data_IF_549553470630
#
_entry.id   IF_549553470630
#
_cell.length_a   1.000
_cell.length_b   1.000
_cell.length_c   1.000
_cell.angle_alpha   90.00
_cell.angle_beta   90.00
_cell.angle_gamma   90.00
#
_symmetry.space_group_name_H-M   'P 1'
#
loop_
_entity.id
_entity.type
_entity.pdbx_description
1 polymer ?
#
# COMPACT_ATOMS: atom_id res chain seq x y z
N UNK A 1 -23.99 -20.71 -36.72
CA UNK A 1 -23.53 -20.41 -35.75
C UNK A 1 -23.40 -18.94 -35.59
N UNK A 2 -24.40 -18.12 -34.82
CA UNK A 2 -24.51 -17.13 -35.05
C UNK A 2 -23.52 -15.81 -34.53
N UNK A 3 -23.27 -14.48 -35.02
CA UNK A 3 -22.44 -13.65 -34.51
C UNK A 3 -22.93 -12.73 -33.14
N UNK A 4 -24.30 -13.05 -32.75
CA UNK A 4 -24.64 -12.45 -31.30
C UNK A 4 -24.02 -13.05 -30.29
N UNK A 5 -23.43 -14.70 -30.62
CA UNK A 5 -22.89 -15.30 -29.56
C UNK A 5 -21.09 -14.28 -29.94
N UNK A 6 -20.23 -14.24 -30.11
CA UNK A 6 -19.63 -13.88 -30.50
C UNK A 6 -19.49 -12.25 -29.74
N UNK A 7 -20.37 -11.48 -30.02
CA UNK A 7 -20.52 -10.33 -29.42
C UNK A 7 -20.78 -10.30 -27.72
N UNK A 8 -21.63 -11.28 -27.42
CA UNK A 8 -21.48 -11.81 -25.78
C UNK A 8 -20.38 -11.79 -25.26
N UNK A 9 -19.25 -12.99 -26.05
CA UNK A 9 -18.19 -13.37 -25.64
C UNK A 9 -16.68 -12.32 -25.58
N UNK A 10 -17.10 -11.35 -27.20
CA UNK A 10 -16.52 -10.48 -26.98
C UNK A 10 -16.49 -9.05 -25.80
N UNK A 11 -17.99 -8.80 -25.29
CA UNK A 11 -18.47 -7.79 -23.99
C UNK A 11 -17.86 -8.26 -22.98
N UNK A 12 -18.08 -9.75 -22.11
CA UNK A 12 -17.60 -10.13 -21.41
C UNK A 12 -16.15 -10.39 -20.95
N UNK A 13 -15.31 -10.13 -21.93
CA UNK A 13 -13.67 -10.11 -22.32
C UNK A 13 -13.03 -8.71 -22.06
N UNK A 14 -14.04 -7.80 -22.93
CA UNK A 14 -13.83 -6.67 -22.51
C UNK A 14 -13.94 -5.80 -21.51
N UNK A 15 -15.32 -6.72 -20.55
CA UNK A 15 -15.43 -6.13 -19.22
C UNK A 15 -14.64 -6.94 -18.75
N UNK A 16 -13.99 -8.26 -18.42
CA UNK A 16 -13.32 -8.45 -17.67
C UNK A 16 -11.51 -7.85 -17.43
N UNK A 17 -11.33 -7.42 -18.73
CA UNK A 17 -10.17 -6.12 -19.14
C UNK A 17 -10.26 -4.91 -18.79
N UNK A 18 -11.41 -4.46 -18.54
CA UNK A 18 -11.76 -3.35 -17.65
C UNK A 18 -11.62 -3.24 -15.90
N UNK A 19 -11.98 -4.28 -15.76
CA UNK A 19 -12.30 -4.52 -14.47
C UNK A 19 -11.16 -5.22 -13.76
N UNK A 20 -9.74 -5.02 -14.59
CA UNK A 20 -8.53 -4.91 -13.86
C UNK A 20 -8.16 -3.82 -13.85
N UNK A 21 -9.01 -2.62 -12.86
CA UNK A 21 -8.62 -2.06 -12.09
C UNK A 21 -7.16 -2.43 -11.70
N UNK A 22 -6.30 -1.24 -12.03
CA UNK A 22 -4.71 -1.34 -11.05
C UNK A 22 -5.24 -1.48 -9.68
N UNK A 23 -4.32 -2.75 -9.30
CA UNK A 23 -4.47 -2.94 -7.91
C UNK A 23 -2.92 -1.85 -7.88
N UNK A 24 -2.95 -0.39 -7.57
CA UNK A 24 -1.86 0.24 -6.95
C UNK A 24 -1.27 -0.87 -6.13
N UNK A 25 0.13 -1.61 -6.31
CA UNK A 25 0.73 -2.78 -6.18
C UNK A 25 1.31 -1.82 -4.37
N UNK A 26 1.05 -2.04 -3.08
CA UNK A 26 1.92 -1.03 -2.04
C UNK A 26 3.58 -1.15 -2.08
N UNK A 27 4.67 -0.14 -2.52
CA UNK A 27 6.03 -1.00 -2.46
C UNK A 27 6.44 -1.12 -1.03
N UNK A 28 7.17 -2.00 -0.75
CA UNK A 28 8.00 -1.88 0.57
C UNK A 28 9.52 -2.17 0.37
N UNK A 29 10.18 -1.65 1.57
CA UNK A 29 11.47 -1.36 1.48
C UNK A 29 11.96 -1.74 3.06
N UNK A 30 12.50 -3.23 2.72
CA UNK A 30 13.25 -3.87 4.03
C UNK A 30 15.00 -3.22 4.07
N UNK A 31 15.53 -3.09 5.35
CA UNK A 31 16.33 -2.24 5.91
C UNK A 31 16.69 -2.52 7.22
N UNK A 32 18.14 -3.16 7.57
CA UNK A 32 18.61 -3.60 8.65
C UNK A 32 18.84 -1.82 9.38
N UNK A 33 18.70 -2.47 10.88
CA UNK A 33 19.26 -1.30 11.84
C UNK A 33 20.70 -0.88 11.67
N UNK A 34 20.54 0.87 11.76
CA UNK A 34 22.23 1.01 11.99
C UNK A 34 22.32 1.39 10.04
N UNK A 35 21.08 1.02 9.12
CA UNK A 35 21.87 1.50 7.63
C UNK A 35 21.32 2.88 6.92
N UNK A 36 21.63 3.13 6.15
CA UNK A 36 21.12 4.35 5.19
C UNK A 36 20.60 4.16 3.98
N UNK A 37 18.90 4.82 4.09
CA UNK A 37 18.08 3.67 2.77
C UNK A 37 17.96 4.94 2.46
N UNK A 38 17.68 4.94 1.01
CA UNK A 38 16.87 6.15 0.30
C UNK A 38 15.17 5.07 -0.27
N UNK A 39 14.80 5.94 0.15
CA UNK A 39 13.26 5.77 -0.16
C UNK A 39 12.53 6.70 -1.48
N UNK A 40 12.75 5.55 -2.61
CA UNK A 40 12.07 6.28 -4.05
C UNK A 40 10.60 6.87 -3.92
N UNK A 41 10.51 8.11 -4.79
CA UNK A 41 9.35 8.74 -4.54
C UNK A 41 9.03 8.65 -6.08
N UNK A 42 8.16 7.19 -6.63
CA UNK A 42 7.37 6.68 -7.44
C UNK A 42 6.49 7.94 -8.02
N UNK A 43 6.02 8.64 -7.28
CA UNK A 43 5.42 10.10 -8.04
C UNK A 43 5.85 10.50 -9.38
N UNK A 44 7.33 10.50 -9.35
CA UNK A 44 8.24 11.37 -10.22
C UNK A 44 8.69 10.47 -11.46
N UNK A 45 7.87 9.05 -11.86
CA UNK A 45 7.84 8.17 -12.30
C UNK A 45 6.50 8.40 -13.41
N UNK A 46 5.73 9.25 -12.97
CA UNK A 46 4.66 9.70 -13.52
C UNK A 46 4.54 10.79 -14.46
N UNK A 47 5.26 11.60 -14.34
CA UNK A 47 5.69 12.85 -14.93
C UNK A 47 6.78 13.16 -15.58
N UNK A 48 6.40 13.79 -17.08
CA UNK A 48 7.66 14.51 -17.42
C UNK A 48 7.13 15.88 -17.06
N UNK A 49 6.92 16.12 -15.74
CA UNK A 49 6.39 17.60 -15.40
C UNK A 49 7.13 18.55 -14.16
N UNK A 50 7.66 19.30 -14.29
CA UNK A 50 8.67 20.15 -13.48
C UNK A 50 7.16 20.17 -12.05
N UNK A 51 7.61 19.72 -10.85
CA UNK A 51 6.98 20.06 -9.74
C UNK A 51 7.39 21.55 -9.07
N UNK A 52 6.61 22.08 -8.08
CA UNK A 52 7.08 23.37 -7.43
C UNK A 52 7.66 22.62 -6.40
N UNK A 53 7.34 21.68 -5.79
CA UNK A 53 7.59 21.38 -4.16
C UNK A 53 7.59 19.77 -4.02
N UNK A 54 8.56 19.17 -3.13
CA UNK A 54 8.24 17.84 -2.78
C UNK A 54 8.49 17.77 -1.44
N UNK A 55 7.39 17.16 -0.70
CA UNK A 55 7.09 16.97 0.57
C UNK A 55 7.45 15.41 0.86
N UNK A 56 8.37 15.21 2.14
CA UNK A 56 8.29 13.68 2.79
C UNK A 56 7.23 13.73 3.66
N UNK A 57 6.68 12.76 3.95
CA UNK A 57 5.61 12.48 5.73
C UNK A 57 5.51 11.15 5.71
N UNK A 58 6.07 11.28 7.14
CA UNK A 58 5.62 9.60 7.80
C UNK A 58 4.36 9.89 8.28
N UNK A 59 3.54 8.61 7.92
CA UNK A 59 1.89 8.03 8.59
C UNK A 59 1.78 7.81 9.89
N UNK A 60 1.77 8.55 11.05
CA UNK A 60 1.57 7.73 12.18
C UNK A 60 0.40 8.47 13.03
N UNK A 61 -0.58 7.55 11.99
CA UNK A 61 -2.21 8.36 12.54
C UNK A 61 -2.52 9.65 11.77
N UNK A 62 -1.61 10.26 11.69
CA UNK A 62 -1.60 11.91 10.98
C UNK A 62 -0.84 11.90 9.83
N UNK A 63 -0.57 13.17 9.10
CA UNK A 63 0.67 13.25 8.05
C UNK A 63 2.28 14.02 8.61
N UNK A 64 2.95 13.56 9.42
CA UNK A 64 4.03 14.13 10.01
C UNK A 64 5.01 14.70 8.71
N UNK A 65 5.05 15.65 8.79
CA UNK A 65 6.13 16.34 7.73
C UNK A 65 7.74 16.04 8.12
N UNK A 66 8.51 15.58 7.33
CA UNK A 66 9.98 15.53 7.41
C UNK A 66 10.77 16.05 7.20
N UNK A 67 10.80 16.32 5.60
CA UNK A 67 11.77 16.61 5.21
C UNK A 67 10.76 18.05 3.70
N UNK A 68 10.84 18.67 3.13
CA UNK A 68 10.24 19.21 2.04
C UNK A 68 11.74 20.23 1.02
N UNK A 69 11.80 20.38 -0.21
CA UNK A 69 12.41 20.79 -1.11
C UNK A 69 11.37 21.31 -1.66
N UNK A 70 11.94 22.70 -2.03
CA UNK A 70 11.27 23.71 -3.24
C UNK A 70 11.56 23.65 -4.66
N UNK A 71 11.11 24.48 -5.77
CA UNK A 71 11.51 24.95 -6.90
C UNK A 71 12.95 25.45 -6.71
N UNK A 72 13.22 25.33 -6.22
CA UNK A 72 14.98 26.28 -6.17
C UNK A 72 15.81 25.45 -5.62
N UNK A 73 15.66 24.33 -5.25
CA UNK A 73 16.13 23.09 -4.63
C UNK A 73 16.45 23.02 -3.08
N UNK A 74 16.01 24.28 -2.17
CA UNK A 74 15.77 24.47 -1.00
C UNK A 74 15.61 23.54 -0.19
N UNK A 75 16.06 23.22 0.67
CA UNK A 75 15.20 22.22 1.98
C UNK A 75 15.51 22.19 3.10
N UNK A 76 14.36 21.82 3.77
CA UNK A 76 13.88 22.53 4.97
C UNK A 76 13.26 21.14 5.65
N UNK A 77 14.00 20.84 6.77
CA UNK A 77 13.24 19.83 7.83
C UNK A 77 12.47 20.34 8.67
N UNK A 78 11.61 19.97 9.19
CA UNK A 78 10.20 19.64 9.46
C UNK A 78 10.84 20.12 11.34
N UNK A 79 10.04 20.67 12.26
CA UNK A 79 10.52 20.75 13.61
C UNK A 79 9.96 19.40 14.49
N UNK A 80 10.74 18.97 15.10
CA UNK A 80 10.94 17.08 15.56
C UNK A 80 10.99 16.20 15.04
N UNK A 81 10.94 16.58 13.80
CA UNK A 81 11.19 15.54 12.75
C UNK A 81 12.71 14.98 12.42
N UNK A 82 12.90 13.52 12.65
CA UNK A 82 14.08 12.90 12.31
C UNK A 82 14.86 13.65 11.65
N UNK A 83 16.59 13.44 10.99
CA UNK A 83 17.68 13.78 9.95
C UNK A 83 17.14 13.01 8.90
N UNK A 84 17.07 13.81 7.86
CA UNK A 84 16.18 13.27 6.34
C UNK A 84 17.34 14.34 5.72
N UNK A 85 16.75 13.82 4.34
CA UNK A 85 17.61 14.47 3.45
C UNK A 85 16.78 13.92 1.97
N UNK A 86 16.51 15.46 0.57
CA UNK A 86 15.84 14.83 -0.72
C UNK A 86 16.56 14.51 -1.27
N UNK A 87 17.10 13.15 -1.90
CA UNK A 87 18.40 12.96 -3.18
C UNK A 87 17.53 13.47 -4.68
N UNK A 88 19.05 13.11 -4.95
CA UNK A 88 18.23 13.73 -6.61
C UNK A 88 17.06 13.22 -7.16
N UNK A 89 16.99 12.20 -7.00
CA UNK A 89 15.61 11.49 -7.94
C UNK A 89 14.48 11.97 -6.99
N UNK A 90 14.43 13.30 -5.78
CA UNK A 90 13.12 12.97 -4.77
C UNK A 90 13.22 11.96 -3.92
N UNK A 91 14.24 11.06 -3.58
CA UNK A 91 13.91 9.83 -2.61
C UNK A 91 14.09 11.04 -1.15
N UNK A 92 13.70 10.19 -0.46
CA UNK A 92 13.97 10.27 1.43
C UNK A 92 15.17 9.48 1.50
N UNK A 93 16.10 10.21 2.35
CA UNK A 93 17.48 9.71 2.44
C UNK A 93 17.13 9.63 4.00
N UNK A 94 17.42 8.67 4.62
CA UNK A 94 17.21 8.58 6.03
C UNK A 94 18.33 7.86 6.51
N UNK A 95 19.36 8.13 7.15
CA UNK A 95 20.55 7.80 7.85
C UNK A 95 20.65 7.41 8.93
N UNK A 96 21.15 6.45 9.32
CA UNK A 96 21.24 5.68 11.02
C UNK A 96 19.92 5.48 11.12
N UNK A 97 19.51 4.56 10.57
CA UNK A 97 17.71 4.19 10.58
C UNK A 97 17.74 3.14 11.87
N UNK A 98 16.35 3.12 12.44
CA UNK A 98 16.26 2.30 13.35
C UNK A 98 14.94 1.49 13.39
N UNK A 99 14.65 0.84 14.40
CA UNK A 99 12.87 0.01 14.29
C UNK A 99 11.61 1.08 14.24
N UNK A 100 11.99 1.82 15.38
CA UNK A 100 10.81 3.06 15.12
C UNK A 100 11.02 4.14 13.83
N UNK A 101 11.69 3.81 13.31
CA UNK A 101 11.70 4.50 11.76
C UNK A 101 11.01 3.67 10.50
N UNK A 102 10.50 2.20 11.20
CA UNK A 102 9.34 1.74 10.07
C UNK A 102 8.17 2.39 10.07
N UNK A 103 7.27 1.95 9.07
CA UNK A 103 6.14 2.32 8.92
C UNK A 103 5.79 2.93 8.03
N UNK A 104 4.89 3.97 7.37
CA UNK A 104 4.50 4.32 5.83
C UNK A 104 5.15 5.59 5.72
N UNK A 105 5.45 6.13 4.65
CA UNK A 105 6.19 7.01 4.20
C UNK A 105 5.54 7.61 2.68
N UNK A 106 4.70 8.58 2.65
CA UNK A 106 4.18 9.26 1.83
C UNK A 106 4.98 10.81 1.13
N UNK A 107 5.33 10.24 -0.37
CA UNK A 107 5.83 11.46 -1.12
C UNK A 107 5.05 12.13 -1.44
N UNK A 108 5.25 13.41 -1.63
CA UNK A 108 3.83 14.14 -2.37
C UNK A 108 4.70 15.42 -2.96
N UNK A 109 4.19 15.14 -4.30
CA UNK A 109 4.58 16.35 -4.95
C UNK A 109 3.62 17.43 -5.69
N UNK A 110 3.71 18.48 -5.47
CA UNK A 110 2.78 19.57 -5.47
C UNK A 110 3.45 20.42 -6.58
N UNK A 111 2.13 20.11 -7.54
CA UNK A 111 2.47 20.13 -9.04
C UNK A 111 2.19 22.13 -9.71
N UNK A 112 2.66 22.46 -10.55
CA UNK A 112 2.26 23.90 -10.71
C UNK A 112 0.79 24.58 -11.40
N UNK A 113 0.57 25.35 -10.82
CA UNK A 113 -1.08 25.84 -11.40
C UNK A 113 -1.17 25.42 -12.76
N UNK A 114 -2.75 24.90 -12.64
CA UNK A 114 -2.89 24.20 -14.33
C UNK A 114 -2.85 22.76 -13.84
N UNK A 115 -1.72 22.35 -13.24
CA UNK A 115 -1.75 20.64 -13.04
C UNK A 115 -2.22 20.10 -11.97
N UNK A 116 -2.57 19.09 -11.37
CA UNK A 116 -2.56 18.11 -10.57
C UNK A 116 -1.41 17.34 -9.80
N UNK A 117 -1.29 17.93 -8.42
CA UNK A 117 -0.31 17.17 -7.66
C UNK A 117 -0.73 15.11 -7.82
N UNK A 118 0.71 15.26 -7.25
CA UNK A 118 1.02 13.50 -7.59
C UNK A 118 1.16 13.34 -6.12
N UNK A 119 1.04 11.69 -5.41
CA UNK A 119 1.55 11.16 -4.38
C UNK A 119 2.41 9.89 -4.83
N UNK A 120 2.82 9.63 -3.89
CA UNK A 120 3.47 7.64 -3.49
C UNK A 120 3.61 7.51 -2.55
N UNK A 121 3.03 6.39 -1.94
CA UNK A 121 2.87 5.66 -0.45
C UNK A 121 3.98 4.40 -0.52
N UNK A 122 4.76 4.19 0.55
CA UNK A 122 5.55 3.24 0.45
C UNK A 122 5.50 2.42 2.13
N UNK A 123 5.66 1.27 2.48
CA UNK A 123 6.75 0.81 3.45
C UNK A 123 7.80 0.86 4.01
N UNK A 124 8.44 1.48 5.00
CA UNK A 124 9.90 0.89 5.61
C UNK A 124 9.59 -0.39 6.79
N UNK A 125 10.41 -0.98 6.13
CA UNK A 125 10.14 -2.19 7.91
C UNK A 125 11.85 -2.67 8.16
N UNK A 126 11.92 -1.75 9.25
CA UNK A 126 13.28 -1.81 9.88
C UNK A 126 13.96 -2.94 10.51
N UNK A 127 14.89 -3.75 10.97
CA UNK A 127 14.94 -4.92 11.48
C UNK A 127 15.40 -4.13 13.17
N UNK A 128 15.53 -5.48 13.93
CA UNK A 128 16.10 -4.69 15.67
C UNK A 128 17.01 -4.81 15.21
N UNK A 129 17.53 -4.01 16.02
CA UNK A 129 19.26 -3.99 16.12
C UNK A 129 19.91 -4.73 17.16
N UNK A 130 20.99 -5.95 16.19
CA UNK A 130 21.30 -6.45 17.33
C UNK A 130 22.36 -6.12 18.03
N UNK A 131 22.04 -6.06 19.19
CA UNK A 131 23.33 -5.72 20.68
C UNK A 131 24.01 -7.08 20.94
N UNK A 132 25.34 -7.30 20.08
CA UNK A 132 26.05 -8.43 19.93
C UNK A 132 26.34 -8.23 21.41
N UNK A 133 25.77 -9.34 22.17
CA UNK A 133 26.28 -9.48 23.50
C UNK A 133 28.42 -10.20 23.00
N UNK A 134 29.12 -9.22 24.21
CA UNK A 134 30.20 -9.33 23.47
C UNK A 134 30.36 -10.46 24.63
N UNK A 135 30.89 -11.77 24.13
CA UNK A 135 31.46 -12.81 24.93
C UNK A 135 32.68 -12.28 25.87
N UNK A 136 32.46 -12.34 27.53
CA UNK A 136 33.21 -11.58 28.46
C UNK A 136 34.33 -12.70 28.81
N UNK A 137 35.23 -12.86 27.40
CA UNK A 137 36.70 -13.93 28.01
C UNK A 137 36.84 -13.27 28.82
N UNK A 138 36.84 -13.27 30.30
CA UNK A 138 37.13 -13.49 31.47
C UNK A 138 37.69 -14.74 31.88
N UNK A 139 38.59 -15.63 31.65
CA UNK A 139 39.18 -16.76 32.37
C UNK A 139 40.02 -16.62 33.71
N UNK A 140 38.88 -16.92 34.62
CA UNK A 140 39.62 -17.22 35.68
C UNK A 140 38.62 -17.97 36.36
N UNK A 141 39.18 -19.29 37.42
CA UNK A 141 38.78 -20.26 37.92
C UNK A 141 38.06 -20.40 39.31
N UNK A 142 37.07 -20.80 40.09
CA UNK A 142 37.04 -21.28 41.45
C UNK A 142 35.27 -21.96 41.24
N UNK A 143 35.74 -23.29 41.53
CA UNK A 143 34.91 -24.58 41.98
C UNK A 143 34.32 -24.62 43.34
N UNK A 144 33.17 -24.35 43.89
CA UNK A 144 33.34 -24.98 45.00
C UNK A 144 31.35 -25.01 45.03
N UNK A 145 30.36 -26.37 44.46
CA UNK A 145 30.30 -27.46 45.19
C UNK A 145 28.87 -27.36 45.49
N UNK A 146 27.98 -28.79 45.24
CA UNK A 146 26.58 -29.09 45.26
C UNK A 146 25.48 -28.38 46.30
N UNK A 147 24.42 -27.93 46.37
CA UNK A 147 23.37 -28.26 47.30
C UNK A 147 22.22 -27.79 46.07
N UNK A 148 21.34 -28.70 46.39
CA UNK A 148 20.04 -28.76 45.31
C UNK A 148 18.87 -27.78 44.79
N UNK A 149 18.09 -28.08 43.65
CA UNK A 149 17.38 -27.18 43.55
C UNK A 149 15.59 -27.11 44.62
N UNK A 150 15.03 -26.14 44.17
CA UNK A 150 14.01 -26.86 44.11
C UNK A 150 13.20 -25.68 42.49
N UNK A 151 13.41 -26.14 41.25
CA UNK A 151 11.48 -25.91 40.71
C UNK A 151 11.02 -24.51 40.73
N UNK A 152 10.86 -23.74 39.73
CA UNK A 152 9.91 -24.03 38.83
C UNK A 152 9.39 -22.47 38.04
N UNK A 153 10.14 -22.21 36.78
CA UNK A 153 8.80 -22.39 36.18
C UNK A 153 9.21 -22.64 34.32
N UNK A 154 8.14 -23.55 33.80
CA UNK A 154 8.30 -24.24 32.43
C UNK A 154 8.30 -22.90 31.82
N UNK A 155 9.02 -23.54 30.25
CA UNK A 155 8.99 -22.78 29.19
C UNK A 155 7.35 -22.83 28.66
N UNK A 156 7.37 -21.27 28.30
CA UNK A 156 6.01 -20.75 27.71
C UNK A 156 6.02 -21.43 26.27
N UNK A 157 5.74 -22.50 25.90
CA UNK A 157 5.19 -23.03 24.56
C UNK A 157 5.49 -21.42 23.59
N UNK A 158 6.13 -22.27 22.61
CA UNK A 158 5.79 -21.14 21.23
C UNK A 158 4.32 -20.94 21.01
N UNK A 159 4.26 -19.18 21.14
CA UNK A 159 3.00 -18.49 20.06
C UNK A 159 2.98 -18.92 18.74
N UNK A 160 2.24 -19.99 18.74
CA UNK A 160 1.59 -20.26 17.37
C UNK A 160 1.02 -19.30 17.25
N UNK A 161 1.17 -18.39 16.45
CA UNK A 161 0.52 -17.40 15.65
C UNK A 161 -0.01 -17.97 14.65
N UNK A 162 -1.38 -18.08 14.91
CA UNK A 162 -2.72 -18.42 14.42
C UNK A 162 -2.43 -17.44 12.56
N UNK A 163 -1.38 -18.06 12.00
CA UNK A 163 -1.76 -17.53 10.67
C UNK A 163 -2.93 -17.94 9.87
N UNK A 164 -3.88 -16.94 9.76
CA UNK A 164 -5.27 -17.08 9.61
C UNK A 164 -5.22 -17.92 7.88
N UNK A 165 -4.89 -18.89 7.71
CA UNK A 165 -5.07 -19.59 6.75
C UNK A 165 -6.53 -19.36 6.47
N UNK A 166 -6.63 -18.18 5.87
CA UNK A 166 -7.78 -17.80 4.65
C UNK A 166 -7.50 -18.85 3.65
N UNK A 167 -8.09 -20.03 3.53
CA UNK A 167 -8.58 -20.96 2.32
C UNK A 167 -8.73 -20.32 0.88
N UNK A 168 -8.53 -20.39 0.28
CA UNK A 168 -8.55 -20.03 -1.06
C UNK A 168 -9.76 -20.02 -1.58
N UNK A 169 -10.87 -20.68 -0.80
CA UNK A 169 -11.49 -20.51 -0.78
C UNK A 169 -12.95 -19.67 -0.16
N UNK A 170 -12.54 -19.16 0.79
CA UNK A 170 -13.13 -17.95 1.47
C UNK A 170 -12.86 -16.85 0.72
N UNK A 171 -11.97 -16.52 -0.09
CA UNK A 171 -11.87 -15.14 -0.88
C UNK A 171 -12.52 -14.77 -2.26
N UNK A 172 -12.56 -16.47 -2.77
CA UNK A 172 -13.47 -16.95 -3.84
C UNK A 172 -15.21 -16.43 -3.77
N UNK A 173 -15.40 -16.61 -2.72
CA UNK A 173 -17.30 -16.63 -2.54
C UNK A 173 -17.33 -14.80 -2.20
N UNK A 174 -16.66 -14.04 -1.64
CA UNK A 174 -16.78 -12.62 -1.46
C UNK A 174 -17.07 -11.41 -2.92
N UNK A 175 -15.80 -12.24 -3.50
CA UNK A 175 -15.44 -11.61 -5.13
C UNK A 175 -16.94 -11.98 -6.07
N UNK A 176 -17.36 -12.83 -6.03
CA UNK A 176 -18.13 -13.41 -6.73
C UNK A 176 -19.70 -12.89 -6.15
N UNK A 177 -20.03 -12.92 -5.05
CA UNK A 177 -21.54 -12.00 -4.75
C UNK A 177 -21.17 -10.95 -4.96
N UNK A 178 -20.17 -9.78 -5.26
CA UNK A 178 -20.39 -8.36 -6.16
C UNK A 178 -20.28 -8.59 -6.98
N UNK A 179 -19.70 -8.85 -8.06
CA UNK A 179 -20.10 -9.52 -9.25
C UNK A 179 -21.28 -9.75 -9.54
N UNK A 180 -22.18 -10.74 -9.33
CA UNK A 180 -23.52 -11.61 -9.33
C UNK A 180 -24.44 -9.88 -9.06
N UNK A 181 -24.40 -9.39 -8.22
CA UNK A 181 -24.97 -8.01 -7.36
C UNK A 181 -24.65 -6.83 -8.61
N UNK A 182 -23.74 -6.97 -8.81
CA UNK A 182 -23.48 -6.09 -10.48
C UNK A 182 -24.22 -5.94 -11.65
N UNK A 183 -24.15 -7.31 -11.88
CA UNK A 183 -24.27 -7.87 -12.68
C UNK A 183 -25.90 -7.84 -13.22
N UNK A 184 -26.38 -8.29 -11.95
CA UNK A 184 -27.77 -8.52 -12.16
C UNK A 184 -28.34 -7.05 -11.91
N UNK A 185 -27.87 -5.84 -11.23
CA UNK A 185 -28.24 -4.21 -11.55
C UNK A 185 -28.06 -3.87 -12.81
N UNK A 186 -26.88 -4.34 -13.59
CA UNK A 186 -26.61 -3.64 -14.83
C UNK A 186 -28.17 -4.46 -15.75
N UNK A 187 -28.48 -5.72 -15.63
CA UNK A 187 -29.57 -6.06 -16.36
C UNK A 187 -30.63 -5.74 -16.34
N UNK A 188 -30.86 -5.01 -14.89
CA UNK A 188 -32.43 -4.45 -14.65
C UNK A 188 -32.36 -3.29 -15.36
N UNK A 189 -31.32 -2.46 -14.79
CA UNK A 189 -31.35 -1.06 -15.63
C UNK A 189 -31.47 -1.13 -17.11
N UNK A 190 -30.96 -1.96 -17.70
CA UNK A 190 -31.47 -2.07 -19.08
C UNK A 190 -32.66 -2.66 -19.74
N UNK A 191 -33.13 -3.37 -18.92
CA UNK A 191 -34.31 -3.77 -18.83
C UNK A 191 -35.11 -3.07 -19.06
N UNK A 192 -35.30 -1.98 -17.55
CA UNK A 192 -36.26 -1.04 -17.82
C UNK A 192 -36.28 0.07 -18.57
N UNK A 193 -34.81 0.62 -19.00
CA UNK A 193 -34.30 1.27 -20.25
C UNK A 193 -35.25 0.90 -21.78
N UNK A 194 -35.27 -0.05 -21.96
CA UNK A 194 -36.08 -0.89 -23.16
C UNK A 194 -37.69 -1.23 -22.50
N UNK A 195 -37.97 -1.29 -21.60
CA UNK A 195 -39.43 -1.24 -21.51
C UNK A 195 -39.74 0.28 -21.16
N UNK A 196 -39.14 1.13 -20.90
CA UNK A 196 -39.57 2.83 -20.95
C UNK A 196 -39.56 2.90 -22.42
N UNK A 197 -38.57 2.86 -23.71
CA UNK A 197 -38.32 2.98 -25.09
C UNK A 197 -39.28 1.97 -25.49
N UNK A 198 -40.10 0.90 -24.92
CA UNK A 198 -40.84 0.19 -25.90
C UNK A 198 -42.39 0.64 -25.20
N UNK A 199 -42.48 1.38 -24.61
CA UNK A 199 -43.75 2.13 -23.87
C UNK A 199 -43.89 3.20 -24.61
N UNK A 200 -42.56 4.19 -24.61
CA UNK A 200 -43.33 5.24 -25.35
C UNK A 200 -42.97 4.97 -26.75
N UNK A 201 -42.89 4.45 -27.36
CA UNK A 201 -43.25 4.00 -28.92
C UNK A 201 -44.68 3.24 -29.30
N UNK A 202 -45.07 2.34 -28.10
CA UNK A 202 -46.45 2.26 -28.23
C UNK A 202 -47.45 3.34 -27.92
N UNK A 203 -47.36 4.04 -27.04
CA UNK A 203 -47.49 5.38 -26.63
C UNK A 203 -47.97 6.33 -27.84
N UNK A 204 -46.11 6.60 -28.98
CA UNK A 204 -46.67 7.21 -30.35
C UNK A 204 -47.33 6.39 -30.97
N UNK A 205 -47.73 4.81 -31.36
CA UNK A 205 -48.53 4.39 -32.26
C UNK A 205 -49.90 4.23 -32.06
N UNK A 206 -50.34 4.59 -30.73
CA UNK A 206 -51.62 5.31 -29.89
C UNK A 206 -52.18 6.63 -30.87
N UNK A 207 -51.00 7.26 -30.78
CA UNK A 207 -51.73 8.82 -30.87
C UNK A 207 -51.72 9.21 -32.43
N UNK A 208 -51.10 8.14 -33.88
CA UNK A 208 -51.46 8.29 -34.70
C UNK A 208 -52.75 7.32 -35.33
N UNK A 209 -53.66 6.62 -34.60
CA UNK A 209 -54.29 5.64 -34.75
C UNK A 209 -55.82 6.81 -34.66
#
# INVERSE_FOLDING_TARGET
MSARCYLHRLSAYLFVILSVRSSESLSSINAECGANVSLPCDATNQANLAYRSVVWYKLDGNKNGVVRKNQNGETVSYAGARTAMIGDSEELVLPDIRPEDSGFYLCHLSAKVGHSNKESKLLLNVSECVTQATPTSDSDWHVTDATAMPSSHEPCMGETTQVIQISTAQILSGFSAVAVVKGLLCVLTIWVLLAATRKEERRRMSFWS
#
